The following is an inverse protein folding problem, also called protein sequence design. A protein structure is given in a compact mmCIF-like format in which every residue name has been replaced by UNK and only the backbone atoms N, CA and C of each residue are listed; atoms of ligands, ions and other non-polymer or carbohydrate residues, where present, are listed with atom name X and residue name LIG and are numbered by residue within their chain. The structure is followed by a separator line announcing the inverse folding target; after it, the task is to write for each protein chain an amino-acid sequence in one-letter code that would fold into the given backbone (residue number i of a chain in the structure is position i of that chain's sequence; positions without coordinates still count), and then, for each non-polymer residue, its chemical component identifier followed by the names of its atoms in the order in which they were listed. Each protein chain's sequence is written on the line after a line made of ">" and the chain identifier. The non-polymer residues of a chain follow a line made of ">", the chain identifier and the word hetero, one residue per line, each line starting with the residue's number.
data_IF_374268298166
#
_entry.id   IF_374268298166
#
_cell.length_a   1.000
_cell.length_b   1.000
_cell.length_c   1.000
_cell.angle_alpha   90.00
_cell.angle_beta   90.00
_cell.angle_gamma   90.00
#
_symmetry.space_group_name_H-M   'P 1'
#
loop_
_entity.id
_entity.type
_entity.pdbx_description
1 polymer ?
#
# COMPACT_ATOMS: atom_id res chain seq x y z
N UNK A 1 -16.98 8.59 -10.02
CA UNK A 1 -17.77 8.57 -8.77
C UNK A 1 -17.47 9.26 -7.30
N UNK A 2 -16.37 8.03 -6.84
CA UNK A 2 -15.79 8.68 -5.91
C UNK A 2 -15.19 9.65 -6.29
N UNK A 3 -13.73 9.60 -7.14
CA UNK A 3 -13.64 10.51 -7.34
C UNK A 3 -14.30 12.04 -7.29
N UNK A 4 -15.07 12.02 -7.46
CA UNK A 4 -15.98 13.49 -8.06
C UNK A 4 -17.26 14.19 -7.07
N UNK A 5 -17.14 13.28 -5.94
CA UNK A 5 -18.35 13.76 -4.73
C UNK A 5 -19.53 13.01 -5.42
N UNK A 6 -19.95 12.17 -6.67
CA UNK A 6 -21.05 11.93 -7.02
C UNK A 6 -21.93 12.78 -5.84
N UNK A 7 -23.49 12.86 -5.97
CA UNK A 7 -24.64 13.27 -4.89
C UNK A 7 -25.04 11.74 -4.91
N UNK A 8 -25.34 11.60 -3.83
CA UNK A 8 -25.50 10.14 -2.80
C UNK A 8 -24.21 9.25 -2.51
N UNK A 9 -23.18 9.38 -2.74
CA UNK A 9 -21.87 8.18 -2.50
C UNK A 9 -21.89 8.37 -1.23
N UNK A 10 -21.89 9.38 -0.04
CA UNK A 10 -21.89 9.42 1.11
C UNK A 10 -22.78 7.90 1.38
N UNK A 11 -23.67 7.98 0.82
CA UNK A 11 -25.83 6.74 1.38
C UNK A 11 -24.98 5.68 0.45
N UNK A 12 -24.03 5.80 -0.05
CA UNK A 12 -23.87 4.38 -0.50
C UNK A 12 -22.99 3.85 0.01
N UNK A 13 -22.29 4.34 0.71
CA UNK A 13 -20.90 3.90 1.60
C UNK A 13 -21.54 3.63 2.96
N UNK A 14 -22.34 4.17 3.26
CA UNK A 14 -23.26 3.52 4.69
C UNK A 14 -24.29 2.33 4.47
N UNK A 15 -24.67 2.03 3.07
CA UNK A 15 -25.40 0.92 2.77
C UNK A 15 -24.47 -0.18 2.53
N UNK A 16 -23.51 -0.06 2.50
CA UNK A 16 -22.65 -1.26 2.04
C UNK A 16 -22.23 -2.29 3.02
N UNK A 17 -22.21 -3.39 2.70
CA UNK A 17 -21.78 -4.75 3.74
C UNK A 17 -20.14 -4.61 4.52
N UNK A 18 -19.91 -4.33 5.59
CA UNK A 18 -18.42 -4.43 6.22
C UNK A 18 -18.05 -5.21 5.03
N UNK A 19 -16.93 -5.13 4.32
CA UNK A 19 -16.06 -6.35 3.86
C UNK A 19 -15.00 -6.64 4.24
N UNK A 20 -14.38 -8.13 4.67
CA UNK A 20 -13.23 -8.68 4.65
C UNK A 20 -12.36 -8.75 4.52
N UNK A 21 -11.87 -8.08 2.84
CA UNK A 21 -10.93 -8.32 2.10
C UNK A 21 -9.81 -7.75 2.53
N UNK A 22 -8.91 -8.53 2.36
CA UNK A 22 -7.07 -8.17 2.87
C UNK A 22 -6.93 -6.62 2.13
N UNK A 23 -6.69 -5.84 2.57
CA UNK A 23 -6.09 -4.77 2.08
C UNK A 23 -4.60 -4.69 2.27
N UNK A 24 -3.76 -4.67 0.91
CA UNK A 24 -2.13 -5.01 1.50
C UNK A 24 -1.40 -3.98 1.08
N UNK A 25 -0.77 -3.30 1.84
CA UNK A 25 -0.27 -1.68 1.26
C UNK A 25 1.26 -1.88 0.87
N UNK A 26 1.72 -1.66 -0.41
CA UNK A 26 2.72 -1.46 -0.87
C UNK A 26 3.24 -0.39 -1.05
N UNK A 27 4.91 -0.16 -0.36
CA UNK A 27 4.99 1.27 -0.52
C UNK A 27 6.81 0.94 -0.57
N UNK A 28 7.39 2.12 -0.61
CA UNK A 28 8.79 2.26 -0.62
C UNK A 28 9.57 3.07 -1.25
N UNK A 29 11.16 3.05 -1.69
CA UNK A 29 11.41 4.42 -2.25
C UNK A 29 11.70 4.22 -3.97
N UNK A 30 11.36 5.51 -4.77
CA UNK A 30 11.40 5.86 -6.13
C UNK A 30 12.47 4.55 -6.91
N UNK A 31 11.84 3.98 -7.90
CA UNK A 31 13.03 3.21 -8.65
C UNK A 31 13.29 1.40 -7.89
N UNK A 32 12.50 1.17 -6.40
CA UNK A 32 12.89 -0.12 -5.88
C UNK A 32 12.25 -1.13 -6.95
N UNK A 33 11.18 -0.79 -7.78
CA UNK A 33 10.58 -1.55 -8.56
C UNK A 33 8.98 -1.94 -7.86
N UNK A 34 8.18 -1.56 -7.60
CA UNK A 34 7.25 -2.14 -6.63
C UNK A 34 6.07 -2.06 -7.60
N UNK A 35 6.14 -0.66 -8.87
CA UNK A 35 4.58 -1.30 -9.68
C UNK A 35 5.19 -2.82 -10.64
N UNK A 36 6.41 -3.16 -10.68
CA UNK A 36 6.59 -4.25 -11.71
C UNK A 36 6.33 -5.89 -10.61
N UNK A 37 6.70 -5.40 -9.60
CA UNK A 37 6.37 -6.57 -8.04
C UNK A 37 4.92 -6.53 -7.60
N UNK A 38 3.93 -5.30 -8.22
CA UNK A 38 2.76 -5.83 -8.00
C UNK A 38 1.76 -6.07 -9.46
N UNK A 39 2.60 -5.73 -10.52
CA UNK A 39 2.24 -6.53 -11.76
C UNK A 39 2.58 -8.08 -11.65
N UNK A 40 3.74 -8.41 -11.15
CA UNK A 40 3.92 -10.04 -10.60
C UNK A 40 2.99 -10.67 -9.77
N UNK A 41 2.94 -9.59 -9.08
CA UNK A 41 2.22 -10.22 -7.88
C UNK A 41 0.38 -10.47 -8.31
N UNK A 42 -0.02 -9.65 -9.23
CA UNK A 42 -1.07 -9.57 -9.80
C UNK A 42 -1.36 -11.37 -10.49
N UNK A 43 -0.15 -10.97 -11.50
CA UNK A 43 -0.34 -12.57 -12.55
C UNK A 43 -0.16 -14.08 -11.42
N UNK A 44 0.52 -14.00 -10.38
CA UNK A 44 0.34 -14.73 -9.48
C UNK A 44 -0.99 -15.25 -9.24
N UNK A 45 -1.65 -13.71 -8.42
CA UNK A 45 -2.93 -14.37 -7.78
C UNK A 45 -3.96 -15.11 -8.73
N UNK A 46 -4.32 -14.10 -10.14
CA UNK A 46 -4.70 -14.78 -11.12
C UNK A 46 -4.28 -15.88 -11.68
N UNK A 47 -3.29 -16.44 -11.73
CA UNK A 47 -3.20 -18.01 -12.22
C UNK A 47 -3.56 -18.32 -11.01
N UNK A 48 -4.06 -18.59 -9.83
CA UNK A 48 -4.63 -18.61 -8.75
C UNK A 48 -6.57 -19.01 -8.85
N UNK A 49 -6.59 -17.98 -10.09
CA UNK A 49 -8.30 -17.95 -9.98
C UNK A 49 -8.45 -16.58 -8.86
N UNK A 50 -7.61 -15.74 -8.32
CA UNK A 50 -8.11 -14.87 -7.61
C UNK A 50 -8.85 -13.36 -8.21
N UNK A 51 -9.93 -13.03 -7.63
CA UNK A 51 -10.36 -11.64 -8.05
C UNK A 51 -9.42 -10.49 -7.15
N UNK A 52 -8.74 -9.76 -8.02
CA UNK A 52 -7.78 -8.92 -7.32
C UNK A 52 -8.13 -7.38 -8.14
N UNK A 53 -8.25 -6.68 -6.80
CA UNK A 53 -8.21 -4.85 -7.17
C UNK A 53 -6.49 -4.28 -6.79
N UNK A 54 -6.15 -3.68 -7.59
CA UNK A 54 -5.31 -3.18 -7.43
C UNK A 54 -5.17 -1.58 -7.70
N UNK A 55 -5.11 -0.53 -6.75
CA UNK A 55 -5.27 0.70 -6.54
C UNK A 55 -3.57 1.26 -6.63
N UNK A 56 -3.64 1.99 -7.78
CA UNK A 56 -1.93 2.70 -8.20
C UNK A 56 -1.93 4.15 -7.71
N UNK A 57 -1.68 4.65 -6.41
CA UNK A 57 -1.76 5.99 -6.19
C UNK A 57 -0.24 6.92 -6.66
N UNK A 58 -0.94 7.83 -7.75
CA UNK A 58 0.65 8.97 -7.90
C UNK A 58 0.59 9.88 -7.02
N UNK A 59 1.42 10.83 -6.73
CA UNK A 59 1.42 11.60 -6.07
C UNK A 59 2.05 13.15 -7.48
N UNK A 60 2.27 12.31 -8.62
CA UNK A 60 2.57 13.51 -9.58
C UNK A 60 1.91 13.94 -10.07
N UNK A 61 1.68 15.72 -9.62
CA UNK A 61 0.67 16.38 -9.64
C UNK A 61 0.11 17.01 -11.16
N UNK A 62 1.08 16.76 -12.38
CA UNK A 62 0.58 17.51 -13.67
C UNK A 62 1.50 16.23 -14.59
N UNK A 63 1.65 15.36 -14.73
CA UNK A 63 2.12 14.13 -15.90
C UNK A 63 0.96 13.18 -16.08
N UNK A 64 0.34 13.47 -17.47
CA UNK A 64 -0.23 12.16 -17.99
C UNK A 64 1.16 11.35 -17.95
N UNK A 65 2.46 11.40 -17.98
CA UNK A 65 3.18 10.23 -18.41
C UNK A 65 3.21 9.55 -17.26
N UNK A 66 3.17 9.78 -15.92
CA UNK A 66 2.83 8.62 -14.72
C UNK A 66 1.46 7.86 -14.94
N UNK A 67 0.51 8.26 -15.30
CA UNK A 67 -0.44 7.58 -15.61
C UNK A 67 -0.30 6.35 -17.02
N UNK A 68 0.71 7.46 -17.90
CA UNK A 68 0.03 6.58 -18.86
C UNK A 68 1.88 5.36 -18.67
N UNK A 69 2.69 5.21 -18.10
CA UNK A 69 3.81 5.02 -17.34
C UNK A 69 2.64 3.13 -16.28
N UNK A 70 2.15 3.56 -15.58
CA UNK A 70 1.22 2.41 -14.80
C UNK A 70 0.55 1.84 -15.78
N UNK A 71 -0.25 2.55 -16.75
CA UNK A 71 -1.07 1.78 -17.74
C UNK A 71 -0.03 0.93 -18.81
N UNK A 72 0.99 1.39 -19.34
CA UNK A 72 1.73 0.55 -19.96
C UNK A 72 1.77 -0.81 -19.47
N UNK A 73 2.65 -0.51 -17.90
CA UNK A 73 3.26 -2.01 -17.33
C UNK A 73 1.83 -3.16 -16.80
N UNK A 74 0.80 -2.46 -16.57
CA UNK A 74 -0.14 -2.73 -16.22
C UNK A 74 -1.38 -3.23 -17.18
N UNK A 75 -0.66 -3.37 -18.49
CA UNK A 75 -1.53 -3.59 -20.14
C UNK A 75 -2.46 -4.56 -19.98
N UNK A 76 -1.80 -5.82 -19.37
CA UNK A 76 -2.31 -7.40 -19.62
C UNK A 76 -3.48 -7.61 -18.66
N UNK A 77 -3.62 -6.36 -17.86
CA UNK A 77 -4.50 -6.73 -17.07
C UNK A 77 -5.81 -6.06 -16.75
N UNK A 78 -5.97 -5.06 -17.86
CA UNK A 78 -7.21 -3.96 -17.53
C UNK A 78 -8.38 -4.56 -18.64
N UNK A 79 -7.83 -6.08 -19.13
CA UNK A 79 -9.22 -6.62 -19.75
C UNK A 79 -9.00 -7.68 -19.01
N UNK A 80 -8.79 -8.06 -18.21
CA UNK A 80 -8.63 -9.24 -17.29
C UNK A 80 -9.98 -9.59 -16.75
N UNK A 81 -11.11 -10.24 -16.68
CA UNK A 81 -12.00 -9.88 -15.54
C UNK A 81 -12.09 -10.29 -14.50
N UNK A 82 -10.94 -10.42 -14.03
CA UNK A 82 -10.42 -10.88 -12.46
C UNK A 82 -9.66 -9.70 -12.15
N UNK A 83 -9.32 -8.75 -12.44
CA UNK A 83 -8.50 -7.69 -12.20
C UNK A 83 -9.33 -6.49 -12.55
N UNK A 84 -9.06 -5.45 -11.39
CA UNK A 84 -9.70 -4.23 -11.39
C UNK A 84 -8.53 -3.03 -11.12
N UNK A 85 -7.61 -2.37 -11.98
CA UNK A 85 -7.04 -1.18 -11.68
C UNK A 85 -7.61 0.05 -11.84
N UNK A 86 -8.05 0.93 -10.38
CA UNK A 86 -8.39 2.17 -10.89
C UNK A 86 -7.17 3.00 -10.53
N UNK A 87 -6.56 4.14 -11.39
CA UNK A 87 -5.62 5.20 -11.17
C UNK A 87 -6.27 6.35 -10.50
N UNK A 88 -5.51 6.78 -9.43
CA UNK A 88 -6.28 7.79 -8.54
C UNK A 88 -4.99 9.17 -8.96
N UNK A 89 -5.31 10.07 -9.16
CA UNK A 89 -4.50 11.27 -9.20
C UNK A 89 -4.53 12.17 -8.12
N UNK A 90 -3.50 12.16 -7.09
CA UNK A 90 -3.77 13.22 -6.24
C UNK A 90 -4.15 14.67 -6.32
N UNK A 91 -4.28 15.47 -7.06
CA UNK A 91 -4.50 17.01 -7.27
C UNK A 91 -4.02 17.80 -6.66
N UNK A 92 -2.89 17.64 -5.81
CA UNK A 92 -2.74 18.50 -5.12
C UNK A 92 -3.02 18.81 -3.65
N UNK A 93 -3.83 17.78 -3.20
CA UNK A 93 -4.39 17.83 -1.64
C UNK A 93 -3.24 16.73 -1.06
N UNK A 94 -2.51 17.47 -0.53
CA UNK A 94 -1.43 16.62 0.65
C UNK A 94 -2.42 15.92 1.89
N UNK A 95 -3.73 15.72 1.94
CA UNK A 95 -4.53 15.71 3.00
C UNK A 95 -5.89 15.04 2.87
N UNK A 96 -6.38 15.26 1.31
CA UNK A 96 -7.63 14.91 0.70
C UNK A 96 -7.32 13.61 0.08
N UNK A 97 -6.18 13.19 -0.49
CA UNK A 97 -6.13 11.65 -0.80
C UNK A 97 -6.24 10.79 0.03
N UNK A 98 -5.61 10.55 1.21
CA UNK A 98 -5.82 9.76 2.18
C UNK A 98 -7.16 9.10 2.72
N UNK A 99 -8.38 10.48 2.26
CA UNK A 99 -9.84 10.14 2.82
C UNK A 99 -10.22 9.07 1.30
N UNK A 100 -10.21 9.72 0.21
CA UNK A 100 -10.98 8.86 -0.89
C UNK A 100 -10.32 7.37 -0.72
N UNK A 101 -8.96 7.13 -0.62
CA UNK A 101 -8.63 5.78 -0.37
C UNK A 101 -9.50 4.68 0.42
N UNK A 102 -9.73 5.64 2.01
CA UNK A 102 -10.39 4.86 2.84
C UNK A 102 -11.68 4.16 2.32
N UNK A 103 -12.65 5.51 1.27
CA UNK A 103 -13.74 4.70 1.27
C UNK A 103 -13.74 3.77 -0.20
N UNK A 104 -12.50 4.11 -1.00
CA UNK A 104 -12.36 3.31 -1.87
C UNK A 104 -12.34 1.79 -1.63
N UNK A 105 -11.47 1.50 -0.97
CA UNK A 105 -10.94 0.49 -0.08
C UNK A 105 -11.98 0.16 0.37
N UNK A 106 -12.92 0.85 1.05
CA UNK A 106 -14.66 0.10 1.88
C UNK A 106 -15.58 -0.42 0.56
N UNK A 107 -15.20 0.58 -0.21
CA UNK A 107 -16.16 0.09 -2.08
C UNK A 107 -15.42 -1.17 -2.08
N UNK A 108 -14.25 -1.69 -2.66
CA UNK A 108 -13.90 -2.41 -2.79
C UNK A 108 -13.47 -3.61 -2.25
N UNK A 109 -13.78 -3.84 -0.71
CA UNK A 109 -14.26 -4.81 0.20
C UNK A 109 -15.61 -5.06 0.21
N UNK A 110 -16.63 -4.43 -0.14
CA UNK A 110 -17.80 -4.85 -0.42
C UNK A 110 -18.33 -5.25 -1.39
N UNK A 111 -17.18 -5.26 -2.98
CA UNK A 111 -17.06 -5.99 -4.14
C UNK A 111 -16.61 -7.17 -4.15
N UNK A 112 -16.50 -7.55 -3.06
CA UNK A 112 -15.77 -9.49 -3.26
C UNK A 112 -14.53 -9.78 -4.04
N UNK A 113 -13.95 -9.03 -4.05
CA UNK A 113 -12.20 -9.05 -4.59
C UNK A 113 -11.69 -10.24 -3.64
N UNK A 114 -10.93 -10.87 -3.00
CA UNK A 114 -10.28 -11.70 -2.91
C UNK A 114 -8.67 -11.33 -1.82
N UNK A 115 -8.16 -10.00 -3.02
CA UNK A 115 -7.23 -8.84 -2.23
C UNK A 115 -7.56 -7.51 -2.79
N UNK A 116 -6.59 -6.45 -2.04
CA UNK A 116 -7.03 -5.18 -2.55
C UNK A 116 -5.55 -5.00 -2.20
N UNK A 117 -4.82 -4.42 -3.38
CA UNK A 117 -3.31 -3.92 -3.54
C UNK A 117 -3.52 -2.81 -3.80
N UNK A 118 -2.46 -1.89 -2.77
CA UNK A 118 -2.86 -0.47 -2.47
C UNK A 118 -1.53 0.16 -2.41
N UNK A 119 -0.66 0.64 -3.91
CA UNK A 119 0.38 0.81 -4.35
C UNK A 119 0.57 2.57 -4.44
N UNK A 120 1.60 2.78 -3.22
CA UNK A 120 2.18 4.25 -3.27
C UNK A 120 3.07 4.39 -3.77
N UNK A 121 3.44 5.64 -4.85
CA UNK A 121 5.11 6.03 -4.55
C UNK A 121 5.24 6.98 -3.78
N UNK A 122 5.81 6.75 -3.09
CA UNK A 122 6.32 7.59 -1.65
C UNK A 122 7.36 8.51 -1.55
N UNK A 123 7.55 9.65 -1.31
CA UNK A 123 8.15 10.58 -1.05
C UNK A 123 7.87 11.21 0.19
N UNK A 124 8.48 10.72 1.32
CA UNK A 124 8.01 11.41 2.52
C UNK A 124 6.86 10.77 3.87
N UNK A 125 6.28 11.71 4.20
CA UNK A 125 5.11 11.76 5.34
C UNK A 125 4.26 10.55 4.91
N UNK A 126 4.06 10.52 3.63
CA UNK A 126 2.86 10.18 2.95
C UNK A 126 3.07 8.71 2.96
N UNK A 127 4.11 7.56 3.34
CA UNK A 127 3.96 6.60 3.32
C UNK A 127 3.73 5.74 4.33
N UNK A 128 3.55 6.74 5.38
CA UNK A 128 2.78 6.06 7.09
C UNK A 128 1.16 6.15 7.03
N UNK A 129 0.73 6.77 5.83
CA UNK A 129 -0.52 6.85 5.64
C UNK A 129 -1.34 5.50 5.47
N UNK A 130 -0.79 4.76 4.11
CA UNK A 130 -0.89 3.42 4.12
C UNK A 130 -0.90 2.41 4.51
N UNK A 131 0.24 2.58 6.17
CA UNK A 131 0.05 1.63 7.06
C UNK A 131 -1.19 1.51 7.52
N UNK A 132 -1.56 2.72 7.84
CA UNK A 132 -2.92 3.01 9.06
C UNK A 132 -4.10 2.79 7.96
N UNK A 133 -4.16 2.09 6.42
CA UNK A 133 -5.45 1.31 6.04
C UNK A 133 -4.67 -0.14 5.55
N UNK A 134 -3.81 -0.68 5.47
CA UNK A 134 -3.82 -1.75 4.94
C UNK A 134 -3.56 -2.73 6.49
N UNK A 135 -4.38 -4.07 5.91
CA UNK A 135 -4.09 -5.34 6.66
C UNK A 135 -2.31 -5.98 6.96
N UNK A 136 -1.88 -5.89 6.29
CA UNK A 136 -0.10 -5.49 5.70
C UNK A 136 0.55 -4.71 5.24
N UNK A 137 1.51 -4.19 5.79
CA UNK A 137 2.59 -3.14 5.07
C UNK A 137 3.90 -3.65 4.64
N UNK A 138 3.93 -4.26 3.08
CA UNK A 138 5.08 -4.58 2.52
C UNK A 138 6.07 -3.19 2.24
N UNK A 139 7.24 -3.23 2.65
CA UNK A 139 8.24 -2.23 2.23
C UNK A 139 9.36 -2.70 0.94
N UNK A 140 9.17 -1.93 -0.54
CA UNK A 140 10.24 -2.70 -1.33
C UNK A 140 11.28 -1.79 -1.13
N UNK A 141 12.70 -2.59 -1.07
CA UNK A 141 13.46 -1.85 -1.59
C UNK A 141 14.40 -2.66 -2.11
N UNK A 142 15.73 -2.22 -2.66
CA UNK A 142 17.11 -2.42 -3.74
C UNK A 142 17.96 -2.58 -3.01
N UNK A 143 19.19 -3.45 -3.46
CA UNK A 143 20.60 -3.51 -3.09
C UNK A 143 21.33 -2.16 -3.16
N UNK A 144 21.22 -1.24 -4.14
CA UNK A 144 21.79 -0.13 -4.30
C UNK A 144 21.25 0.75 -3.49
N UNK A 145 20.50 0.78 -2.84
CA UNK A 145 19.62 1.67 -1.85
C UNK A 145 20.57 2.05 -0.42
N UNK A 146 22.12 1.51 -0.12
CA UNK A 146 22.88 1.34 0.69
C UNK A 146 22.98 3.02 1.12
N UNK A 147 22.87 4.33 0.32
CA UNK A 147 23.40 5.28 1.30
C UNK A 147 21.73 5.70 1.64
N UNK A 148 20.90 5.15 1.03
CA UNK A 148 19.32 5.47 1.02
C UNK A 148 18.97 4.80 2.14
N UNK A 149 19.42 3.69 2.40
CA UNK A 149 19.03 2.58 3.62
C UNK A 149 19.30 3.47 4.87
N UNK A 150 20.58 3.79 5.00
CA UNK A 150 20.99 4.97 6.14
C UNK A 150 19.80 5.97 6.31
N UNK A 151 19.69 6.53 5.06
CA UNK A 151 18.76 7.75 5.54
C UNK A 151 17.49 6.60 5.42
N UNK A 152 16.97 5.54 5.27
CA UNK A 152 15.44 5.36 5.56
C UNK A 152 14.94 5.74 6.52
N UNK A 153 13.73 6.81 6.71
CA UNK A 153 13.14 7.26 7.76
C UNK A 153 12.93 6.29 8.64
N UNK A 154 13.12 6.53 10.29
CA UNK A 154 12.52 5.36 11.18
C UNK A 154 11.21 5.58 11.23
N UNK A 155 10.00 5.81 10.14
CA UNK A 155 9.02 5.52 10.24
C UNK A 155 8.23 4.34 8.61
N UNK A 156 9.58 4.48 7.86
CA UNK A 156 9.11 3.04 7.45
C UNK A 156 9.46 1.84 8.12
N UNK A 157 10.28 1.96 8.63
CA UNK A 157 10.62 0.79 9.45
C UNK A 157 9.85 0.31 10.38
N UNK A 158 9.19 1.42 10.66
CA UNK A 158 8.03 1.03 12.11
C UNK A 158 7.06 0.25 11.25
N UNK A 159 6.41 0.96 10.07
CA UNK A 159 5.76 0.27 9.43
C UNK A 159 5.09 -0.83 8.34
N UNK A 160 6.43 -1.52 8.65
CA UNK A 160 7.27 -2.61 7.47
C UNK A 160 6.62 -3.92 8.42
N UNK A 161 5.69 -4.15 8.03
CA UNK A 161 5.47 -5.91 8.39
C UNK A 161 6.20 -7.12 7.21
N UNK A 162 6.51 -6.61 6.31
CA UNK A 162 7.20 -7.32 5.36
C UNK A 162 8.09 -6.61 4.53
N UNK A 163 9.66 -7.04 4.67
CA UNK A 163 10.30 -6.06 3.46
C UNK A 163 10.75 -7.25 2.65
N UNK A 164 10.46 -6.19 1.42
CA UNK A 164 10.56 -7.24 0.25
C UNK A 164 12.07 -6.80 -0.10
N UNK A 165 13.38 -7.20 -0.54
CA UNK A 165 14.36 -6.64 -1.39
C UNK A 165 14.27 -7.43 -2.88
N UNK A 166 13.62 -6.61 -3.98
CA UNK A 166 13.59 -6.32 -4.96
C UNK A 166 14.81 -6.44 -5.51
N UNK A 167 15.17 -6.77 -7.42
CA UNK A 167 16.30 -6.67 -7.76
C UNK A 167 17.33 -7.64 -6.79
N UNK A 168 17.21 -8.55 -6.51
CA UNK A 168 17.83 -9.32 -5.63
C UNK A 168 19.07 -10.08 -6.50
N UNK A 169 18.97 -10.04 -7.91
CA UNK A 169 19.76 -10.20 -8.72
C UNK A 169 21.20 -9.86 -8.97
N UNK A 170 20.89 -8.25 -8.27
CA UNK A 170 22.05 -7.17 -8.68
C UNK A 170 23.11 -7.84 -7.34
N UNK A 171 24.44 -7.33 -7.73
CA UNK A 171 25.39 -7.72 -6.67
C UNK A 171 25.00 -6.71 -5.44
N UNK A 172 25.36 -6.97 -4.15
CA UNK A 172 25.51 -6.56 -3.13
C UNK A 172 24.08 -6.86 -2.06
N UNK A 173 23.22 -7.73 -2.43
CA UNK A 173 21.74 -7.94 -2.35
C UNK A 173 22.07 -8.57 -0.57
N UNK A 174 22.70 -9.63 -0.48
CA UNK A 174 22.57 -10.25 0.54
C UNK A 174 23.78 -9.67 1.62
N UNK A 175 24.37 -8.59 1.32
CA UNK A 175 25.15 -8.01 2.13
C UNK A 175 24.04 -6.57 2.79
N UNK A 176 23.63 -6.30 1.91
CA UNK A 176 22.07 -4.97 2.17
C UNK A 176 21.31 -6.07 3.19
N UNK A 177 20.76 -7.03 3.06
CA UNK A 177 20.21 -8.20 4.19
C UNK A 177 20.49 -7.83 5.16
N UNK A 178 21.88 -8.31 5.07
CA UNK A 178 22.73 -8.38 6.64
C UNK A 178 22.83 -6.96 7.00
N UNK A 179 22.68 -5.86 6.51
CA UNK A 179 22.76 -4.48 6.97
C UNK A 179 21.56 -4.24 7.69
N UNK A 180 20.39 -4.36 6.73
CA UNK A 180 18.86 -4.46 7.15
C UNK A 180 18.49 -5.13 8.47
N UNK A 181 18.98 -6.21 8.52
CA UNK A 181 18.60 -7.38 10.13
C UNK A 181 19.70 -6.64 11.19
N UNK A 182 20.99 -5.88 10.91
CA UNK A 182 21.55 -5.36 11.64
C UNK A 182 20.56 -4.21 12.48
N UNK A 183 20.00 -3.18 11.49
CA UNK A 183 19.57 -1.90 11.89
C UNK A 183 17.61 -2.40 11.81
N UNK A 184 17.42 -3.37 11.76
CA UNK A 184 16.24 -4.33 12.65
C UNK A 184 16.12 -4.34 14.14
N UNK A 185 17.51 -4.80 14.03
CA UNK A 185 17.82 -5.21 15.69
C UNK A 185 17.18 -4.71 16.54
N UNK A 186 17.99 -3.16 17.12
CA UNK A 186 17.14 -2.29 18.20
C UNK A 186 15.83 -2.77 18.62
N UNK A 187 15.07 -2.37 17.05
CA UNK A 187 13.75 -2.17 16.68
C UNK A 187 13.35 -3.61 17.42
N UNK A 188 13.77 -4.59 17.66
CA UNK A 188 13.55 -5.54 17.97
C UNK A 188 12.98 -5.80 19.52
N UNK A 189 13.87 -5.45 20.15
CA UNK A 189 13.84 -5.80 22.22
C UNK A 189 12.40 -5.13 22.29
N UNK A 190 11.55 -4.16 21.46
CA UNK A 190 10.32 -3.88 21.72
C UNK A 190 9.17 -4.60 21.30
N UNK A 191 9.54 -5.26 19.73
CA UNK A 191 8.71 -6.45 19.50
C UNK A 191 9.00 -7.91 19.21
N UNK A 192 8.14 -8.50 19.54
CA UNK A 192 7.82 -9.85 20.08
C UNK A 192 7.96 -10.70 18.64
N UNK A 193 8.49 -9.95 17.71
CA UNK A 193 8.10 -10.70 16.29
C UNK A 193 9.32 -10.28 15.02
N UNK A 194 10.18 -10.93 14.81
CA UNK A 194 10.97 -10.83 13.19
C UNK A 194 10.02 -10.12 12.37
N UNK A 195 10.07 -9.11 11.49
CA UNK A 195 9.81 -8.64 10.79
C UNK A 195 10.73 -9.62 9.84
N UNK A 196 9.73 -10.41 8.74
CA UNK A 196 10.14 -11.17 7.28
C UNK A 196 11.06 -10.46 6.37
N UNK A 197 12.02 -10.82 6.10
CA UNK A 197 12.74 -10.38 4.89
C UNK A 197 12.59 -11.18 3.23
N UNK A 198 11.88 -11.10 2.36
CA UNK A 198 11.67 -11.90 1.42
C UNK A 198 12.76 -10.98 0.04
N UNK A 199 13.27 -11.97 -0.51
CA UNK A 199 14.28 -11.60 -1.89
C UNK A 199 13.20 -11.30 -2.91
N UNK A 200 13.32 -10.80 -3.94
CA UNK A 200 12.67 -10.84 -5.07
C UNK A 200 13.36 -10.35 -6.23
N UNK A 201 12.90 -11.04 -7.73
CA UNK A 201 13.34 -10.33 -8.89
C UNK A 201 12.42 -10.08 -9.59
N UNK A 202 11.49 -9.31 -9.06
CA UNK A 202 9.91 -9.25 -9.82
C UNK A 202 10.04 -9.24 -11.33
N UNK A 203 10.86 -8.73 -12.10
CA UNK A 203 10.71 -8.52 -13.57
C UNK A 203 10.79 -10.40 -14.33
N UNK A 204 11.36 -11.14 -13.57
CA UNK A 204 11.51 -12.67 -13.72
C UNK A 204 10.59 -13.36 -13.01
N UNK A 205 9.43 -12.68 -11.89
CA UNK A 205 8.74 -13.31 -11.34
C UNK A 205 9.22 -14.29 -10.13
N UNK A 206 10.60 -14.31 -10.14
CA UNK A 206 11.62 -15.32 -9.11
C UNK A 206 11.01 -14.58 -7.29
N UNK A 207 10.80 -15.13 -6.57
CA UNK A 207 10.44 -14.99 -5.55
C UNK A 207 8.87 -14.54 -4.74
N UNK A 208 8.31 -14.22 -5.76
CA UNK A 208 6.74 -13.51 -5.73
C UNK A 208 5.73 -14.57 -5.23
N UNK A 209 5.94 -15.88 -5.17
CA UNK A 209 5.32 -16.59 -4.57
C UNK A 209 5.59 -16.39 -2.86
N UNK A 210 6.86 -16.51 -2.80
CA UNK A 210 7.22 -16.47 -1.23
C UNK A 210 6.95 -15.19 -0.68
N UNK A 211 6.34 -14.19 -1.51
CA UNK A 211 5.74 -12.65 -0.57
C UNK A 211 5.01 -13.16 -0.62
N UNK A 212 3.86 -13.70 -1.44
CA UNK A 212 2.52 -14.27 -1.41
C UNK A 212 1.71 -14.74 -0.10
N UNK A 213 2.80 -16.38 0.00
CA UNK A 213 2.85 -16.93 0.83
C UNK A 213 3.10 -15.97 2.51
N UNK A 214 4.06 -15.07 2.45
CA UNK A 214 4.31 -14.56 3.63
C UNK A 214 3.60 -13.59 3.91
N UNK A 215 2.71 -12.68 3.21
CA UNK A 215 1.19 -12.16 3.45
C UNK A 215 -0.07 -12.69 3.93
N UNK A 216 0.00 -13.89 3.19
CA UNK A 216 -1.19 -14.63 3.57
C UNK A 216 -1.26 -15.50 5.09
N UNK A 217 0.55 -15.75 5.79
CA UNK A 217 1.06 -16.17 6.98
C UNK A 217 0.80 -14.88 8.29
N UNK A 218 1.08 -13.06 7.53
CA UNK A 218 0.69 -12.40 7.92
C UNK A 218 -0.59 -11.67 8.41
N UNK A 219 -1.33 -12.43 7.34
CA UNK A 219 -3.06 -12.16 7.66
C UNK A 219 -3.49 -13.16 8.80
N UNK A 220 -2.93 -14.24 8.50
CA UNK A 220 -3.83 -15.14 9.23
C UNK A 220 -3.08 -15.19 10.89
N UNK A 221 -2.19 -14.39 11.23
CA UNK A 221 -1.44 -14.32 12.66
C UNK A 221 -2.44 -12.84 13.08
N UNK A 222 -2.67 -12.14 12.58
CA UNK A 222 -3.49 -11.01 12.56
C UNK A 222 -4.95 -11.32 12.90
N UNK A 223 -5.89 -12.13 12.47
CA UNK A 223 -6.79 -12.34 12.49
C UNK A 223 -7.18 -13.20 13.92
N UNK A 224 -6.06 -13.64 14.46
CA UNK A 224 -5.98 -14.36 16.23
C UNK A 224 -5.36 -13.26 17.22
N UNK A 225 -5.71 -12.20 17.00
CA UNK A 225 -4.89 -10.87 17.79
C UNK A 225 -5.51 -9.93 17.34
N UNK A 226 -5.94 -8.90 18.83
CA UNK A 226 -6.48 -7.78 18.85
C UNK A 226 -5.92 -6.76 18.25
N UNK A 227 -4.69 -6.52 17.62
CA UNK A 227 -4.33 -5.85 16.90
C UNK A 227 -5.37 -5.62 14.77
N UNK A 228 -6.26 -6.46 15.24
CA UNK A 228 -7.27 -6.35 13.96
C UNK A 228 -8.30 -5.55 14.86
N UNK A 229 -8.42 -5.44 15.57
CA UNK A 229 -9.71 -4.29 16.49
C UNK A 229 -8.66 -3.02 16.53
N UNK A 230 -7.79 -3.22 17.04
CA UNK A 230 -6.97 -2.05 16.85
C UNK A 230 -6.67 -1.21 15.43
N UNK A 231 -6.71 -1.38 14.49
CA UNK A 231 -6.49 -0.91 12.91
C UNK A 231 -8.06 -0.63 12.61
N UNK A 232 -9.20 -1.10 12.88
CA UNK A 232 -10.58 -1.00 12.74
C UNK A 232 -10.56 0.21 13.85
N UNK A 233 -10.63 -0.02 14.94
CA UNK A 233 -10.93 1.37 15.45
C UNK A 233 -10.04 2.84 15.03
N UNK A 234 -8.49 2.07 14.45
CA UNK A 234 -8.15 3.36 14.01
C UNK A 234 -8.76 4.34 12.66
N UNK A 235 -8.97 3.04 11.39
CA UNK A 235 -9.81 3.49 10.16
C UNK A 235 -11.02 4.13 10.51
N UNK A 236 -11.81 3.75 11.62
CA UNK A 236 -13.12 3.87 12.35
C UNK A 236 -13.02 5.95 12.82
N UNK A 237 -12.07 5.96 13.35
CA UNK A 237 -11.35 7.21 14.42
C UNK A 237 -11.07 8.19 12.90
N UNK A 238 -10.44 8.26 12.27
CA UNK A 238 -9.78 8.51 10.50
C UNK A 238 -11.38 8.55 9.91
N UNK A 239 -12.12 8.20 9.78
CA UNK A 239 -13.27 8.54 9.13
C UNK A 239 -14.14 9.70 9.68
N UNK A 240 -14.36 9.34 11.26
CA UNK A 240 -15.16 10.43 11.95
C UNK A 240 -14.66 11.62 11.87
N UNK A 241 -12.95 11.41 11.97
CA UNK A 241 -12.48 12.71 12.15
C UNK A 241 -12.58 13.53 10.59
N UNK A 242 -12.26 12.88 9.09
CA UNK A 242 -12.73 13.39 8.34
C UNK A 242 -13.74 14.09 8.50
N UNK A 243 -15.10 13.17 8.38
CA UNK A 243 -16.56 13.39 8.24
C UNK A 243 -16.80 15.10 9.20
N UNK A 244 -16.06 15.15 10.19
CA UNK A 244 -15.96 16.10 11.00
C UNK A 244 -15.23 17.48 10.04
N UNK A 245 -14.07 17.36 9.73
CA UNK A 245 -13.61 18.34 9.36
C UNK A 245 -13.48 18.66 7.77
N UNK A 246 -14.69 17.91 7.45
CA UNK A 246 -15.36 18.04 5.44
C UNK A 246 -15.09 19.22 5.63
N UNK A 247 -16.32 20.20 6.48
CA UNK A 247 -16.62 21.46 6.12
C UNK A 247 -15.95 22.65 6.64
N UNK A 248 -14.20 22.20 7.60
CA UNK A 248 -13.15 23.49 7.62
C UNK A 248 -12.81 23.71 6.71
N UNK A 249 -13.03 25.04 6.01
CA UNK A 249 -12.08 25.57 5.08
C UNK A 249 -10.60 26.10 5.94
N UNK A 250 -9.45 25.13 5.65
CA UNK A 250 -8.29 25.83 6.22
C UNK A 250 -8.19 27.01 5.36
N UNK A 251 -8.40 27.81 4.50
CA UNK A 251 -7.98 29.08 4.04
C UNK A 251 -8.52 30.26 5.02
N UNK A 252 -9.67 29.69 5.53
CA UNK A 252 -11.05 30.18 6.27
C UNK A 252 -10.03 30.60 8.24
N UNK A 253 -9.57 29.33 8.53
CA UNK A 253 -8.59 29.16 9.65
C UNK A 253 -7.47 29.95 9.42
N UNK A 254 -6.99 30.08 7.91
CA UNK A 254 -5.52 30.82 8.16
C UNK A 254 -6.14 32.66 8.49
N UNK A 255 -7.06 32.77 8.32
CA UNK A 255 -7.17 34.62 7.92
C UNK A 255 -7.84 34.53 9.91
N UNK A 256 -8.42 33.76 10.51
CA UNK A 256 -8.79 34.07 11.76
C UNK A 256 -7.33 33.63 13.12
N UNK A 257 -6.57 33.21 12.24
CA UNK A 257 -5.44 33.02 13.53
C UNK A 257 -4.27 34.56 12.67
#
# INVERSE_FOLDING_TARGET
>A
MVENEAVGFDMLLQSLPAGLTPVIGITGPPGAGKSTLVDAFIGHLVNDKKQVAALCINLLLHSTWALLGDHIRMNEWYNNPNVFIPSLATRGSLGGLSFKIVEICVLLQSAHFDYIIVEKVGVGQSEVEIAGQADVTSVVLMPEAGDEAQTMKAGIMEIAELFVINKADRAGADKFINILKLMLDPAFHNHTKQIPIVKTVASQKIGVSDVVEEINRLLTSKVNNDSAYQLLAEKAYQLIQNKRMKNVDKQLLRKEI
#
